data_IF_465938800734
#
_entry.id   IF_465938800734
#
_cell.length_a   1.000
_cell.length_b   1.000
_cell.length_c   1.000
_cell.angle_alpha   90.00
_cell.angle_beta   90.00
_cell.angle_gamma   90.00
#
_symmetry.space_group_name_H-M   'P 1'
#
loop_
_entity.id
_entity.type
_entity.pdbx_description
1 polymer ?
#
# COMPACT_ATOMS: atom_id res chain seq x y z
N UNK A 1 -10.35 13.77 26.47
CA UNK A 1 -9.15 13.01 25.94
C UNK A 1 -8.68 12.45 25.11
N UNK A 2 -8.74 12.61 23.72
CA UNK A 2 -8.28 11.38 22.73
C UNK A 2 -7.06 10.68 23.23
N UNK A 3 -6.65 9.66 22.44
CA UNK A 3 -5.53 8.55 22.53
C UNK A 3 -4.88 8.84 20.72
N UNK A 4 -3.73 8.68 20.30
CA UNK A 4 -3.10 8.46 19.22
C UNK A 4 -1.92 7.24 19.77
N UNK A 5 -1.44 6.29 18.60
CA UNK A 5 -0.95 5.13 18.55
C UNK A 5 0.15 4.95 19.51
N UNK A 6 0.73 6.17 19.94
CA UNK A 6 1.88 5.82 21.24
C UNK A 6 1.01 6.25 22.54
N UNK A 7 -0.13 6.49 22.83
CA UNK A 7 -0.70 6.96 23.81
C UNK A 7 -1.40 8.05 23.96
N UNK A 8 -1.72 8.62 25.45
CA UNK A 8 -2.60 10.39 24.89
C UNK A 8 -2.06 11.36 24.49
N UNK A 9 -2.99 11.81 23.25
CA UNK A 9 -2.97 13.11 22.77
C UNK A 9 -2.94 14.48 23.46
N UNK A 10 -1.70 14.46 23.64
CA UNK A 10 -1.50 16.01 24.14
C UNK A 10 -0.87 16.97 23.54
N UNK A 11 -0.13 16.62 22.21
CA UNK A 11 1.04 18.09 21.69
C UNK A 11 0.31 17.87 19.96
N UNK A 12 -0.77 17.02 19.95
CA UNK A 12 -1.30 16.67 18.35
C UNK A 12 -1.52 18.15 17.76
N UNK A 13 -2.54 18.84 18.56
CA UNK A 13 -2.46 20.14 17.58
C UNK A 13 -1.21 21.13 17.53
N UNK A 14 -0.53 20.87 18.29
CA UNK A 14 0.96 21.86 18.14
C UNK A 14 1.76 20.91 16.69
N UNK A 15 1.84 19.90 16.71
CA UNK A 15 2.71 19.24 15.85
C UNK A 15 2.19 19.35 14.41
N UNK A 16 0.45 19.54 14.42
CA UNK A 16 -0.43 19.43 13.16
C UNK A 16 -0.28 20.97 12.74
N UNK A 17 0.08 21.98 13.93
CA UNK A 17 -0.11 23.08 13.29
C UNK A 17 1.89 23.47 13.16
N UNK A 18 2.76 22.88 13.49
CA UNK A 18 4.06 22.93 13.10
C UNK A 18 4.11 22.64 11.27
N UNK A 19 3.74 21.71 10.90
CA UNK A 19 2.97 20.69 9.87
C UNK A 19 2.45 22.00 8.78
N UNK A 20 1.50 22.63 9.46
CA UNK A 20 0.90 23.65 8.48
C UNK A 20 1.98 24.97 8.35
N UNK A 21 3.00 25.05 9.14
CA UNK A 21 3.72 26.33 9.46
C UNK A 21 4.54 26.25 8.57
N UNK A 22 5.16 24.48 8.09
CA UNK A 22 6.81 23.92 6.98
C UNK A 22 7.57 23.90 8.87
N UNK A 23 7.18 23.93 9.73
CA UNK A 23 8.05 23.82 10.66
C UNK A 23 8.63 22.35 10.72
N UNK A 24 9.05 21.62 9.98
CA UNK A 24 9.07 20.08 9.81
C UNK A 24 10.75 19.83 10.34
N UNK A 25 10.64 20.20 11.47
CA UNK A 25 12.08 20.27 11.97
C UNK A 25 12.36 18.31 12.50
N UNK A 26 14.03 18.90 11.94
CA UNK A 26 14.45 17.28 12.05
C UNK A 26 14.59 16.70 13.92
N UNK A 27 14.13 15.31 13.60
CA UNK A 27 14.11 15.13 15.36
C UNK A 27 15.54 15.32 15.58
N UNK A 28 14.78 15.62 17.26
CA UNK A 28 16.38 15.45 18.08
C UNK A 28 16.66 14.09 18.44
N UNK A 29 17.97 14.57 19.11
CA UNK A 29 18.86 13.08 18.95
C UNK A 29 18.18 11.46 20.18
N UNK A 30 16.79 12.53 21.02
CA UNK A 30 16.43 12.05 22.03
C UNK A 30 15.08 11.89 22.27
N UNK A 31 14.04 12.58 21.22
CA UNK A 31 13.15 12.56 20.67
C UNK A 31 12.38 11.71 19.92
N UNK A 32 11.38 10.78 20.43
CA UNK A 32 10.86 9.80 19.97
C UNK A 32 10.62 10.64 18.36
N UNK A 33 10.85 9.31 17.09
CA UNK A 33 10.96 9.66 15.81
C UNK A 33 9.72 9.92 14.77
N UNK A 34 8.47 9.56 15.88
CA UNK A 34 6.90 10.50 15.67
C UNK A 34 6.35 11.53 15.78
N UNK A 35 7.56 12.19 16.61
CA UNK A 35 7.39 13.84 16.70
C UNK A 35 7.83 15.05 15.59
N UNK A 36 8.31 14.57 14.87
CA UNK A 36 8.78 15.18 13.67
C UNK A 36 7.11 15.56 12.45
N UNK A 37 6.56 16.48 12.82
CA UNK A 37 5.24 16.61 12.11
C UNK A 37 5.05 16.28 10.79
N UNK A 38 5.42 15.81 10.18
CA UNK A 38 5.51 14.88 8.75
C UNK A 38 5.65 13.56 9.31
N UNK A 39 6.10 12.58 10.47
CA UNK A 39 6.69 11.28 10.85
C UNK A 39 5.18 11.39 11.79
N UNK A 40 4.49 11.85 12.10
CA UNK A 40 3.71 12.22 13.40
C UNK A 40 2.17 11.87 12.33
N UNK A 41 2.03 12.26 11.26
CA UNK A 41 0.59 11.87 10.21
C UNK A 41 0.74 10.46 10.30
N UNK A 42 1.73 9.56 9.77
CA UNK A 42 2.14 8.30 9.64
C UNK A 42 1.95 7.56 10.65
N UNK A 43 3.03 7.53 11.39
CA UNK A 43 3.35 7.06 13.00
C UNK A 43 2.62 6.91 13.92
N UNK A 44 1.99 8.14 14.00
CA UNK A 44 0.80 8.20 15.57
C UNK A 44 -0.72 8.43 15.09
N UNK A 45 -0.47 9.27 13.84
CA UNK A 45 -2.13 9.38 13.48
C UNK A 45 -3.01 8.48 12.16
N UNK A 46 -2.23 7.89 11.24
CA UNK A 46 -2.41 6.45 10.39
C UNK A 46 -2.17 5.24 11.10
N UNK A 47 -0.99 4.72 11.94
CA UNK A 47 -0.52 3.81 12.63
C UNK A 47 -0.80 2.62 11.96
N UNK A 48 -0.39 2.46 10.74
CA UNK A 48 -0.19 1.29 9.84
C UNK A 48 -1.63 0.47 9.08
N UNK A 49 -3.18 1.41 9.54
CA UNK A 49 -4.33 1.57 9.45
C UNK A 49 -5.57 1.87 10.65
N UNK A 50 -4.62 1.53 11.98
CA UNK A 50 -4.82 1.86 13.08
C UNK A 50 -5.94 2.95 13.45
N UNK A 51 -6.38 3.43 12.97
CA UNK A 51 -7.25 4.59 13.02
C UNK A 51 -7.50 4.84 14.63
N UNK A 52 -7.03 5.87 15.35
CA UNK A 52 -7.29 6.00 16.75
C UNK A 52 -8.45 7.55 16.76
N UNK A 53 -8.73 7.77 17.81
CA UNK A 53 -9.56 9.29 18.15
C UNK A 53 -8.91 10.32 17.66
N UNK A 54 -7.47 10.29 17.72
CA UNK A 54 -6.16 11.79 17.52
C UNK A 54 -6.25 11.49 15.68
N UNK A 55 -6.81 10.51 15.11
CA UNK A 55 -6.80 10.50 13.56
C UNK A 55 -7.81 11.65 13.36
N UNK A 56 -9.21 11.04 13.71
CA UNK A 56 -10.32 11.92 13.62
C UNK A 56 -10.28 13.66 13.54
N UNK A 57 -9.57 13.76 14.81
CA UNK A 57 -8.86 15.35 15.15
C UNK A 57 -8.33 15.59 14.04
N UNK A 58 -7.02 15.41 13.70
CA UNK A 58 -6.20 15.37 12.64
C UNK A 58 -6.89 15.58 11.56
N UNK A 59 -7.49 14.42 11.06
CA UNK A 59 -8.85 14.12 9.73
C UNK A 59 -9.14 16.28 9.67
N UNK A 60 -10.18 16.20 11.21
CA UNK A 60 -10.99 17.92 11.03
C UNK A 60 -9.86 18.96 10.86
N UNK A 61 -8.60 18.42 11.61
CA UNK A 61 -7.94 19.80 11.70
C UNK A 61 -7.66 20.08 10.25
N UNK A 62 -7.05 19.24 9.16
CA UNK A 62 -6.30 19.39 7.91
C UNK A 62 -7.79 19.75 6.92
N UNK A 63 -8.80 19.11 7.27
CA UNK A 63 -9.86 19.76 6.50
C UNK A 63 -10.26 21.29 6.31
N UNK A 64 -9.67 21.76 7.56
CA UNK A 64 -9.91 23.22 8.27
C UNK A 64 -8.66 24.09 7.34
N UNK A 65 -7.59 23.40 6.89
CA UNK A 65 -6.27 24.07 7.03
C UNK A 65 -5.76 23.85 5.45
N UNK A 66 -5.90 22.80 5.05
CA UNK A 66 -4.96 22.40 3.91
C UNK A 66 -5.00 23.15 3.10
N UNK A 67 -6.58 23.92 2.98
CA UNK A 67 -6.55 24.85 1.55
C UNK A 67 -6.15 26.47 1.73
N UNK A 68 -6.01 26.53 2.87
CA UNK A 68 -4.96 28.06 3.52
C UNK A 68 -3.64 27.93 2.14
N UNK A 69 -3.31 29.10 2.07
CA UNK A 69 -2.49 29.16 0.69
C UNK A 69 -0.72 29.24 1.28
N UNK A 70 -0.78 29.38 2.43
CA UNK A 70 0.43 29.16 3.10
C UNK A 70 0.75 27.91 4.27
N UNK A 71 0.01 26.79 3.76
CA UNK A 71 -0.11 25.56 4.00
C UNK A 71 1.05 24.54 3.65
N UNK A 72 2.28 24.34 4.63
CA UNK A 72 3.57 23.34 4.42
C UNK A 72 4.73 24.78 4.60
N UNK A 73 4.15 26.13 4.73
CA UNK A 73 5.16 27.13 4.21
C UNK A 73 6.37 27.15 2.62
N UNK A 74 7.15 27.08 3.33
CA UNK A 74 8.37 26.95 2.50
C UNK A 74 8.78 25.71 1.95
N UNK A 75 7.84 24.62 2.22
CA UNK A 75 7.86 23.29 2.16
C UNK A 75 6.67 22.78 1.42
N UNK A 76 6.44 22.56 -0.57
CA UNK A 76 5.43 22.21 -0.82
C UNK A 76 5.14 20.91 -0.84
N UNK A 77 5.73 20.33 -0.16
CA UNK A 77 5.95 18.48 -0.32
C UNK A 77 4.94 18.24 1.09
N UNK A 78 5.31 19.12 2.25
CA UNK A 78 4.10 18.89 3.43
C UNK A 78 2.66 18.73 3.12
N UNK A 79 2.09 19.74 2.10
CA UNK A 79 1.29 19.75 1.74
C UNK A 79 0.23 18.31 0.76
N UNK A 80 1.29 17.92 0.10
CA UNK A 80 1.13 16.56 -0.81
C UNK A 80 1.04 15.39 0.25
N UNK A 81 1.91 15.66 0.83
CA UNK A 81 2.00 14.68 1.93
C UNK A 81 0.97 14.29 3.30
N UNK A 82 0.27 15.92 3.31
CA UNK A 82 -1.08 15.79 4.10
C UNK A 82 -2.32 15.18 3.50
N UNK A 83 -2.37 15.95 1.91
CA UNK A 83 -3.35 14.99 1.55
C UNK A 83 -3.48 13.35 0.88
N UNK A 84 -1.93 13.22 0.88
CA UNK A 84 -1.81 11.84 0.49
C UNK A 84 -2.29 10.77 2.27
N UNK A 85 -2.07 11.51 3.07
CA UNK A 85 -2.64 11.20 4.41
C UNK A 85 -3.89 10.88 4.53
N UNK A 86 -4.66 11.93 4.25
CA UNK A 86 -5.90 11.79 4.01
C UNK A 86 -6.68 10.78 3.30
N UNK A 87 -5.82 10.50 1.83
CA UNK A 87 -6.30 9.63 1.15
C UNK A 87 -5.99 7.91 1.96
N UNK A 88 -5.06 7.65 2.24
CA UNK A 88 -4.94 6.26 3.02
C UNK A 88 -5.73 6.12 4.43
N UNK A 89 -5.81 7.73 5.03
CA UNK A 89 -7.35 7.69 5.85
C UNK A 89 -8.73 6.94 4.75
N UNK A 90 -8.76 7.42 3.81
CA UNK A 90 -9.78 7.30 2.89
C UNK A 90 -9.84 5.97 2.52
N UNK A 91 -9.11 5.17 2.17
CA UNK A 91 -8.76 3.78 1.56
C UNK A 91 -9.04 2.99 2.76
N UNK A 92 -8.83 3.32 4.09
CA UNK A 92 -8.76 2.23 5.01
C UNK A 92 -10.16 2.17 5.63
N UNK A 93 -10.67 3.53 5.55
CA UNK A 93 -11.97 3.65 6.04
C UNK A 93 -13.23 2.94 5.16
N UNK A 94 -12.81 3.01 3.31
CA UNK A 94 -13.74 2.57 2.37
C UNK A 94 -13.43 0.83 2.33
N UNK A 95 -12.47 0.67 2.35
CA UNK A 95 -12.17 -1.06 2.64
C UNK A 95 -13.32 -1.45 3.76
N UNK A 96 -13.81 -0.73 4.69
CA UNK A 96 -14.82 -1.38 5.62
C UNK A 96 -15.09 -0.41 7.11
N UNK A 97 -16.16 -0.69 7.39
CA UNK A 97 -16.96 0.04 9.00
C UNK A 97 -17.04 -0.84 9.49
N UNK A 98 -17.52 -1.31 10.98
CA UNK A 98 -18.05 -1.90 11.61
C UNK A 98 -18.59 -0.90 12.05
N UNK A 99 -20.10 -0.51 12.01
CA UNK A 99 -20.38 0.41 12.75
C UNK A 99 -21.49 -0.38 14.01
N UNK A 100 -21.88 -1.11 14.17
CA UNK A 100 -22.39 -2.29 14.95
C UNK A 100 -21.42 -2.08 16.38
N UNK A 101 -20.16 -2.74 16.51
CA UNK A 101 -18.68 -2.19 16.98
C UNK A 101 -18.54 -1.16 17.65
N UNK A 102 -18.61 0.20 16.33
CA UNK A 102 -18.56 1.83 17.23
C UNK A 102 -19.52 2.46 18.16
N UNK A 103 -20.63 1.72 17.67
CA UNK A 103 -21.93 1.65 18.93
C UNK A 103 -21.75 1.77 20.38
N UNK A 104 -20.82 0.84 20.44
CA UNK A 104 -20.29 0.51 21.75
C UNK A 104 -19.73 2.13 22.80
N UNK A 105 -19.10 2.51 21.84
CA UNK A 105 -17.98 3.54 22.33
C UNK A 105 -18.03 4.32 23.90
N UNK A 106 -19.72 4.75 23.99
CA UNK A 106 -20.07 5.12 25.44
C UNK A 106 -20.64 4.07 26.34
N UNK A 107 -20.13 3.06 26.00
CA UNK A 107 -20.44 1.65 27.10
C UNK A 107 -19.76 2.19 28.22
N UNK A 108 -20.08 1.63 29.71
CA UNK A 108 -19.25 1.94 30.64
C UNK A 108 -18.30 1.45 31.11
N UNK A 109 -17.72 -0.09 30.19
CA UNK A 109 -16.24 -0.32 30.33
C UNK A 109 -15.46 -0.15 29.38
N UNK A 110 -16.05 0.47 28.36
CA UNK A 110 -15.04 1.54 27.13
C UNK A 110 -14.72 2.60 28.09
N UNK A 111 -15.08 3.31 28.37
CA UNK A 111 -15.28 4.48 29.36
C UNK A 111 -14.43 4.29 30.06
N UNK A 112 -14.65 3.33 31.17
CA UNK A 112 -13.59 2.91 32.45
C UNK A 112 -12.20 2.39 31.70
N UNK A 113 -11.86 1.66 30.81
CA UNK A 113 -10.88 1.09 29.87
C UNK A 113 -10.07 2.58 29.37
N UNK A 114 -10.99 3.59 29.13
CA UNK A 114 -10.18 4.67 28.09
C UNK A 114 -9.76 5.90 29.27
N UNK A 115 -10.34 5.33 30.68
CA UNK A 115 -9.36 6.43 31.99
C UNK A 115 -8.62 5.79 32.28
N UNK A 116 -8.28 4.56 32.36
CA UNK A 116 -7.24 3.97 32.53
C UNK A 116 -6.02 3.71 31.72
N UNK A 117 -6.48 3.25 30.07
CA UNK A 117 -5.61 3.87 29.14
C UNK A 117 -4.65 5.51 29.00
N UNK A 118 -5.37 5.74 28.96
CA UNK A 118 -4.81 7.35 29.36
C UNK A 118 -4.39 7.97 30.54
N UNK A 119 -3.64 6.88 31.28
CA UNK A 119 -3.01 7.00 32.48
C UNK A 119 -1.75 6.72 32.16
N UNK A 120 -1.71 5.11 31.76
CA UNK A 120 -0.40 5.02 30.78
C UNK A 120 -0.01 4.96 29.57
N UNK A 121 1.31 5.13 29.64
CA UNK A 121 1.77 5.20 27.71
C UNK A 121 1.52 3.22 27.24
N UNK A 122 0.92 3.15 26.56
CA UNK A 122 1.25 1.68 25.80
C UNK A 122 1.16 2.24 24.38
N UNK A 123 1.17 1.37 23.42
CA UNK A 123 1.38 1.38 21.93
C UNK A 123 0.26 0.51 21.48
N UNK A 124 -1.18 1.44 20.38
CA UNK A 124 -1.71 0.45 19.96
C UNK A 124 -1.40 -0.82 19.75
N UNK A 125 0.08 -0.86 19.05
CA UNK A 125 0.19 -2.35 18.28
C UNK A 125 0.70 -3.56 18.92
N UNK A 126 0.95 -3.18 20.54
CA UNK A 126 1.10 -4.38 21.90
C UNK A 126 -0.20 -4.54 22.53
N UNK A 127 -1.10 -3.81 22.02
CA UNK A 127 -2.37 -4.21 22.37
C UNK A 127 -2.84 -6.00 22.55
N UNK A 128 -3.68 -6.56 23.28
CA UNK A 128 -3.56 -8.01 23.45
C UNK A 128 -5.45 -7.93 23.61
N UNK A 129 -6.11 -9.47 23.97
CA UNK A 129 -7.40 -9.45 24.15
C UNK A 129 -7.85 -8.77 25.08
N UNK A 130 -7.06 -8.45 25.92
CA UNK A 130 -7.08 -7.74 27.45
C UNK A 130 -7.80 -6.23 26.90
N UNK A 131 -7.47 -5.28 25.56
CA UNK A 131 -7.85 -4.35 25.74
C UNK A 131 -8.75 -4.13 24.24
N UNK A 132 -9.75 -5.54 24.17
CA UNK A 132 -11.19 -5.41 23.30
C UNK A 132 -11.72 -4.29 23.68
N UNK A 133 -11.48 -3.93 24.46
CA UNK A 133 -12.28 -2.11 24.53
C UNK A 133 -12.02 -0.94 23.44
N UNK A 134 -10.55 -0.86 24.00
CA UNK A 134 -9.77 -0.09 22.85
C UNK A 134 -10.37 -0.44 21.10
N UNK A 135 -10.49 -2.00 20.38
CA UNK A 135 -11.09 -1.69 19.64
C UNK A 135 -12.49 -1.73 19.41
N UNK A 136 -12.92 -1.24 20.07
CA UNK A 136 -14.43 -0.11 19.95
C UNK A 136 -13.86 0.84 19.76
N UNK A 137 -13.05 1.50 20.32
CA UNK A 137 -12.38 2.90 19.62
C UNK A 137 -11.84 3.03 18.82
N UNK A 138 -11.34 2.28 17.93
CA UNK A 138 -10.44 1.76 16.81
C UNK A 138 -11.84 2.04 15.82
N UNK A 139 -12.74 1.23 15.82
CA UNK A 139 -14.15 1.00 15.07
C UNK A 139 -14.59 2.38 15.34
N UNK A 140 -14.90 2.73 16.36
CA UNK A 140 -15.72 4.40 16.10
C UNK A 140 -14.63 5.73 15.11
N UNK A 141 -13.32 5.37 15.75
CA UNK A 141 -12.68 6.09 14.73
C UNK A 141 -12.40 6.02 13.49
N UNK A 142 -12.67 5.21 12.59
CA UNK A 142 -13.08 4.67 11.45
C UNK A 142 -14.31 4.87 11.30
N UNK A 143 -15.14 4.83 12.01
CA UNK A 143 -17.06 5.38 11.56
C UNK A 143 -16.77 7.05 11.14
N UNK A 144 -15.96 7.55 12.40
CA UNK A 144 -15.90 8.98 12.83
C UNK A 144 -15.23 9.67 11.48
N UNK A 145 -14.22 8.79 10.89
CA UNK A 145 -13.48 9.02 10.18
C UNK A 145 -13.95 8.99 8.60
N UNK A 146 -15.39 8.20 8.20
CA UNK A 146 -15.74 7.53 6.95
C UNK A 146 -16.57 9.15 6.93
N UNK A 147 -17.62 9.09 7.76
CA UNK A 147 -18.24 10.51 7.98
C UNK A 147 -17.88 11.75 8.09
N UNK A 148 -16.67 11.83 7.59
CA UNK A 148 -15.85 13.21 7.29
C UNK A 148 -15.37 12.88 6.08
N UNK A 149 -15.55 12.05 5.02
CA UNK A 149 -15.33 11.98 3.79
C UNK A 149 -15.83 12.81 2.80
N UNK A 150 -16.97 13.17 3.32
CA UNK A 150 -17.65 14.11 1.88
C UNK A 150 -17.10 15.65 2.19
N UNK A 151 -16.62 15.92 3.46
CA UNK A 151 -15.95 17.41 3.95
C UNK A 151 -14.30 17.48 3.28
N UNK A 152 -13.96 16.16 3.43
CA UNK A 152 -12.31 15.73 3.05
C UNK A 152 -12.43 16.18 1.10
N UNK A 153 -13.48 15.59 1.24
CA UNK A 153 -13.71 15.94 -0.33
C UNK A 153 -13.69 17.42 -0.55
N UNK A 154 -14.56 18.22 -0.74
CA UNK A 154 -14.93 19.50 -0.88
C UNK A 154 -13.88 20.45 -0.39
N UNK A 155 -12.60 20.46 0.42
CA UNK A 155 -11.44 20.66 0.71
C UNK A 155 -10.45 20.31 -0.21
N UNK A 156 -10.67 19.26 -0.83
CA UNK A 156 -9.72 18.42 -1.78
C UNK A 156 -10.13 19.22 -3.49
N UNK A 157 -11.66 19.28 -3.36
CA UNK A 157 -11.86 19.40 -5.06
C UNK A 157 -10.90 20.89 -5.63
N UNK A 158 -10.71 21.50 -5.08
CA UNK A 158 -10.18 23.25 -5.68
C UNK A 158 -8.52 22.58 -5.88
N UNK A 159 -8.71 22.22 -5.28
CA UNK A 159 -6.78 21.48 -5.64
C UNK A 159 -6.65 20.57 -6.83
N UNK A 160 -7.79 20.17 -7.22
CA UNK A 160 -7.89 19.77 -8.98
C UNK A 160 -7.55 20.99 -10.01
N UNK A 161 -7.37 21.93 -9.50
CA UNK A 161 -6.71 23.53 -10.40
C UNK A 161 -5.90 24.13 -9.90
N UNK A 162 -4.94 23.24 -9.23
CA UNK A 162 -3.40 23.65 -8.94
C UNK A 162 -2.82 23.99 -10.11
N UNK A 163 -2.16 24.66 -9.33
CA UNK A 163 -0.81 25.43 -10.63
C UNK A 163 0.59 24.42 -10.76
N UNK A 164 0.51 23.70 -9.44
CA UNK A 164 1.48 22.90 -9.16
C UNK A 164 1.20 21.23 -9.46
N UNK A 165 1.90 20.92 -10.57
CA UNK A 165 1.59 19.21 -11.22
C UNK A 165 0.98 18.74 -9.99
N UNK A 166 2.24 18.31 -9.04
CA UNK A 166 2.60 17.36 -7.98
C UNK A 166 1.17 17.38 -7.29
N UNK A 167 0.95 18.78 -6.74
CA UNK A 167 0.03 18.38 -5.85
C UNK A 167 -1.56 18.51 -6.70
N UNK A 168 -1.68 18.80 -7.77
CA UNK A 168 -2.72 18.70 -8.29
C UNK A 168 -2.69 16.71 -8.74
N UNK A 169 -1.68 16.49 -8.82
CA UNK A 169 -2.10 14.65 -9.07
C UNK A 169 -2.60 14.73 -7.86
N UNK A 170 -1.94 14.66 -6.84
CA UNK A 170 -1.89 14.10 -5.17
C UNK A 170 -3.69 14.47 -5.10
N UNK A 171 -4.24 15.78 -5.45
CA UNK A 171 -5.77 15.76 -5.41
C UNK A 171 -6.75 14.82 -6.24
N UNK A 172 -6.12 14.45 -7.34
CA UNK A 172 -6.98 14.03 -8.26
C UNK A 172 -6.74 12.72 -7.62
N UNK A 173 -5.61 12.04 -7.43
CA UNK A 173 -6.01 10.46 -6.71
C UNK A 173 -6.45 10.39 -5.50
N UNK A 174 -6.46 11.79 -4.93
CA UNK A 174 -7.37 11.94 -3.61
C UNK A 174 -8.62 12.07 -3.59
N UNK A 175 -9.62 12.78 -4.54
CA UNK A 175 -10.72 12.77 -5.01
C UNK A 175 -11.36 11.44 -5.66
N UNK A 176 -10.46 10.72 -6.82
CA UNK A 176 -10.73 9.35 -6.93
C UNK A 176 -11.10 8.40 -5.82
N UNK A 177 -10.20 8.42 -4.90
CA UNK A 177 -10.25 7.31 -3.98
C UNK A 177 -11.69 7.74 -3.15
N UNK A 178 -11.43 9.02 -2.44
CA UNK A 178 -12.98 9.41 -2.04
C UNK A 178 -14.11 9.04 -2.32
N UNK A 179 -14.12 9.24 -3.73
CA UNK A 179 -15.31 8.92 -4.52
C UNK A 179 -15.69 7.49 -4.35
N UNK A 180 -15.60 6.42 -3.96
CA UNK A 180 -15.82 5.40 -3.25
C UNK A 180 -17.02 5.36 -1.92
N UNK A 181 -16.88 6.63 -1.79
CA UNK A 181 -18.02 6.95 -0.80
C UNK A 181 -19.16 7.10 -1.14
N UNK A 182 -20.64 6.44 -1.10
CA UNK A 182 -21.67 6.53 -1.15
C UNK A 182 -22.39 8.16 -1.70
N UNK A 183 -21.97 8.99 -0.80
CA UNK A 183 -22.62 10.62 -1.11
C UNK A 183 -21.71 10.79 -2.44
N UNK A 184 -20.41 10.66 -2.68
CA UNK A 184 -19.66 11.27 -3.30
C UNK A 184 -19.82 10.41 -5.07
N UNK A 185 -20.10 9.40 -4.77
CA UNK A 185 -20.16 8.52 -6.10
C UNK A 185 -20.59 9.45 -8.00
N UNK A 186 -21.31 10.46 -7.43
CA UNK A 186 -21.82 11.28 -8.50
C UNK A 186 -20.69 11.81 -8.85
N UNK A 187 -19.82 12.05 -8.31
CA UNK A 187 -18.94 12.40 -8.56
C UNK A 187 -17.62 11.72 -9.67
N UNK A 188 -18.14 10.33 -9.82
CA UNK A 188 -17.10 9.53 -10.65
C UNK A 188 -16.73 9.72 -11.87
N UNK A 189 -18.04 10.32 -12.55
CA UNK A 189 -18.07 10.45 -13.96
C UNK A 189 -17.27 11.42 -14.61
N UNK A 190 -17.20 12.27 -13.44
CA UNK A 190 -16.41 13.66 -13.69
C UNK A 190 -14.60 13.73 -13.68
N UNK A 191 -14.47 13.05 -12.32
CA UNK A 191 -13.25 12.71 -11.69
C UNK A 191 -12.45 11.50 -13.14
N UNK A 192 -13.33 10.62 -13.29
CA UNK A 192 -13.02 9.99 -15.03
C UNK A 192 -12.16 10.67 -16.10
N UNK A 193 -13.53 11.61 -16.33
CA UNK A 193 -13.12 12.36 -17.92
C UNK A 193 -11.64 13.44 -17.48
N UNK A 194 -11.65 13.99 -15.96
CA UNK A 194 -10.21 15.11 -15.36
C UNK A 194 -9.26 13.95 -15.50
N UNK A 195 -9.25 13.08 -15.30
CA UNK A 195 -8.20 11.73 -15.30
C UNK A 195 -7.35 11.47 -16.90
N UNK A 196 -8.32 10.97 -17.21
CA UNK A 196 -8.76 11.41 -19.26
C UNK A 196 -8.00 12.39 -19.70
N UNK A 197 -8.38 13.39 -19.46
CA UNK A 197 -7.51 14.78 -19.68
C UNK A 197 -6.40 14.99 -19.17
N UNK A 198 -5.91 14.62 -17.97
CA UNK A 198 -4.69 14.64 -17.41
C UNK A 198 -3.55 13.78 -18.16
N UNK A 199 -3.83 12.77 -18.63
CA UNK A 199 -3.46 11.93 -19.34
C UNK A 199 -2.28 12.06 -20.60
N UNK A 200 -3.23 13.55 -21.01
CA UNK A 200 -2.44 14.25 -22.33
C UNK A 200 -0.89 14.99 -21.95
N UNK A 201 -0.67 15.10 -20.67
CA UNK A 201 0.99 15.36 -20.21
C UNK A 201 1.65 14.73 -20.58
N UNK A 202 2.91 15.74 -20.96
CA UNK A 202 4.10 15.01 -21.55
C UNK A 202 4.57 14.28 -20.67
N UNK A 203 4.66 14.47 -19.27
CA UNK A 203 5.30 13.87 -18.39
C UNK A 203 5.02 12.29 -17.96
N UNK A 204 5.55 11.61 -18.25
CA UNK A 204 4.98 10.16 -18.63
C UNK A 204 4.82 9.97 -16.43
N UNK A 205 5.26 9.92 -15.79
CA UNK A 205 4.88 9.54 -14.11
C UNK A 205 3.66 10.28 -14.25
N UNK A 206 3.20 11.37 -14.27
CA UNK A 206 2.03 12.15 -14.15
C UNK A 206 1.14 11.43 -15.04
N UNK A 207 1.12 11.10 -16.27
CA UNK A 207 0.34 10.06 -17.48
C UNK A 207 0.19 8.78 -16.73
N UNK A 208 1.18 8.06 -16.09
CA UNK A 208 0.50 7.02 -15.64
C UNK A 208 -0.22 7.04 -14.21
N UNK A 209 0.40 7.90 -13.22
CA UNK A 209 0.00 8.23 -12.00
C UNK A 209 -2.01 8.64 -12.49
N UNK A 210 -2.66 9.02 -13.10
CA UNK A 210 -3.77 9.82 -13.27
C UNK A 210 -4.19 8.70 -14.88
N UNK A 211 -3.68 7.33 -14.99
CA UNK A 211 -3.90 5.92 -15.51
C UNK A 211 -4.77 5.32 -14.46
N UNK A 212 -3.75 5.06 -13.53
CA UNK A 212 -4.35 4.32 -11.98
C UNK A 212 -5.41 5.36 -11.63
N UNK A 213 -5.66 6.23 -11.28
CA UNK A 213 -6.96 6.48 -10.88
C UNK A 213 -8.09 6.72 -11.66
N UNK A 214 -7.74 6.60 -13.21
CA UNK A 214 -8.73 6.36 -13.97
C UNK A 214 -8.99 4.88 -14.00
N UNK A 215 -8.27 4.04 -13.75
CA UNK A 215 -8.96 2.56 -13.01
C UNK A 215 -9.53 2.35 -12.15
N UNK A 216 -9.00 3.20 -11.40
CA UNK A 216 -10.24 2.90 -9.72
C UNK A 216 -11.51 3.87 -10.07
N UNK A 217 -11.74 4.93 -10.98
CA UNK A 217 -12.76 5.50 -11.58
C UNK A 217 -13.58 4.49 -12.34
N UNK A 218 -13.12 2.99 -12.76
CA UNK A 218 -13.92 2.05 -13.41
C UNK A 218 -13.51 2.47 -14.90
N UNK A 219 -12.82 3.19 -15.22
CA UNK A 219 -12.15 3.71 -17.02
C UNK A 219 -11.62 2.15 -17.03
N UNK A 220 -11.51 2.09 -18.84
CA UNK A 220 -10.96 0.96 -19.16
C UNK A 220 -9.76 1.95 -20.65
N UNK A 221 -8.58 2.28 -19.50
CA UNK A 221 -7.71 2.94 -20.87
C UNK A 221 -6.83 2.17 -21.74
N UNK A 222 -7.63 1.59 -22.65
CA UNK A 222 -6.60 0.52 -23.40
C UNK A 222 -5.94 1.19 -24.64
N UNK A 223 -6.20 2.51 -24.78
CA UNK A 223 -5.75 3.95 -25.73
C UNK A 223 -4.13 3.62 -25.29
N UNK A 224 -3.98 3.43 -24.26
CA UNK A 224 -2.72 3.88 -23.47
C UNK A 224 -1.92 2.40 -23.36
N UNK A 225 -2.05 1.16 -24.18
CA UNK A 225 -1.32 0.12 -23.95
C UNK A 225 -0.23 -0.09 -24.99
N UNK A 226 -0.39 1.27 -25.72
CA UNK A 226 0.73 1.61 -26.55
C UNK A 226 1.60 2.49 -26.39
N UNK A 227 1.65 3.44 -25.28
CA UNK A 227 2.30 4.54 -24.89
C UNK A 227 3.66 3.74 -24.68
N UNK A 228 4.52 5.19 -25.48
CA UNK A 228 6.15 4.86 -25.41
C UNK A 228 6.96 4.48 -24.20
N UNK A 229 6.09 4.71 -23.32
CA UNK A 229 6.95 4.92 -21.66
C UNK A 229 6.25 2.99 -21.23
N UNK A 230 6.58 2.66 -20.59
CA UNK A 230 6.50 0.85 -20.29
C UNK A 230 5.96 1.25 -19.08
N UNK A 231 5.81 2.27 -18.10
CA UNK A 231 5.20 2.53 -16.94
C UNK A 231 3.89 2.98 -17.40
N UNK A 232 3.63 3.89 -18.26
CA UNK A 232 2.26 4.32 -18.52
C UNK A 232 1.49 3.04 -19.35
N UNK A 233 1.95 1.99 -20.04
CA UNK A 233 1.49 0.80 -20.82
C UNK A 233 0.75 -0.04 -19.22
N UNK A 234 1.91 -0.26 -18.26
CA UNK A 234 1.59 -0.95 -16.82
C UNK A 234 0.25 -0.47 -16.60
N UNK A 235 0.64 0.77 -16.15
CA UNK A 235 -0.69 1.41 -15.26
C UNK A 235 -1.75 2.06 -15.82
N UNK A 236 -1.99 1.69 -17.56
CA UNK A 236 -3.35 1.28 -18.01
C UNK A 236 -3.57 -0.26 -18.31
N UNK A 237 -2.51 -1.40 -18.16
CA UNK A 237 -3.15 -2.67 -18.02
C UNK A 237 -3.65 -3.27 -16.57
N UNK A 238 -2.95 -2.62 -15.86
CA UNK A 238 -3.49 -2.96 -14.23
C UNK A 238 -5.01 -2.15 -14.25
N UNK A 239 -5.48 -1.79 -14.88
CA UNK A 239 -6.36 -1.16 -14.66
C UNK A 239 -7.53 -2.01 -14.59
N UNK A 240 -8.86 -2.35 -13.81
CA UNK A 240 -9.88 -2.99 -13.04
C UNK A 240 -10.46 -3.55 -14.13
N UNK A 241 -10.95 -2.83 -15.00
CA UNK A 241 -11.46 -2.95 -16.25
C UNK A 241 -10.93 -3.47 -17.39
N UNK A 242 -9.20 -3.47 -17.34
CA UNK A 242 -8.60 -4.39 -18.29
C UNK A 242 -8.54 -6.20 -17.84
N UNK A 243 -9.53 -6.04 -16.68
CA UNK A 243 -8.61 -7.69 -15.70
C UNK A 243 -9.35 -8.82 -17.05
N UNK A 244 -9.97 -8.71 -17.85
CA UNK A 244 -10.32 -9.39 -18.08
C UNK A 244 -9.80 -9.52 -20.24
N UNK A 245 -8.99 -8.29 -20.05
CA UNK A 245 -8.41 -8.08 -21.37
C UNK A 245 -7.28 -8.48 -22.02
N UNK A 246 -7.75 -9.71 -22.99
CA UNK A 246 -6.27 -10.80 -23.56
C UNK A 246 -5.28 -9.20 -23.45
N UNK A 247 -5.00 -8.33 -24.58
CA UNK A 247 -4.17 -7.46 -24.98
C UNK A 247 -3.50 -6.59 -23.40
N UNK A 248 -4.16 -6.24 -22.89
CA UNK A 248 -3.83 -5.66 -21.68
C UNK A 248 -2.53 -6.49 -20.71
N UNK A 249 -3.02 -8.39 -20.36
CA UNK A 249 -2.41 -9.48 -20.54
C UNK A 249 -1.22 -10.03 -20.86
N UNK A 250 -1.37 -9.66 -22.04
CA UNK A 250 0.07 -9.63 -23.27
C UNK A 250 0.62 -8.84 -22.60
N UNK A 251 0.51 -7.27 -22.59
CA UNK A 251 1.55 -6.38 -22.13
C UNK A 251 1.96 -6.01 -21.00
N UNK A 252 0.94 -6.68 -20.05
CA UNK A 252 1.61 -7.11 -18.74
C UNK A 252 2.77 -8.33 -18.83
N UNK A 253 2.41 -9.34 -19.19
CA UNK A 253 3.82 -10.34 -19.48
C UNK A 253 4.54 -10.00 -20.42
N UNK A 254 4.88 -9.21 -21.27
CA UNK A 254 5.60 -8.50 -22.26
C UNK A 254 6.47 -7.60 -21.05
N UNK A 255 6.20 -6.74 -20.39
CA UNK A 255 6.75 -5.67 -19.57
C UNK A 255 7.28 -6.30 -18.64
N UNK A 256 6.37 -7.77 -17.84
CA UNK A 256 7.28 -8.09 -16.25
C UNK A 256 8.46 -9.00 -17.02
N UNK A 257 8.28 -9.89 -17.82
CA UNK A 257 9.56 -10.69 -18.91
C UNK A 257 10.78 -10.03 -19.49
N UNK A 258 10.50 -8.77 -19.28
CA UNK A 258 12.20 -7.85 -19.94
C UNK A 258 12.49 -6.84 -19.89
N UNK A 259 11.53 -6.64 -18.31
CA UNK A 259 12.14 -5.00 -17.47
C UNK A 259 12.38 -5.58 -15.57
N UNK A 260 13.24 -5.76 -15.16
CA UNK A 260 13.20 -6.19 -13.77
C UNK A 260 12.70 -4.85 -13.07
N UNK A 261 13.08 -3.98 -13.06
CA UNK A 261 12.54 -2.62 -13.06
C UNK A 261 11.07 -2.39 -12.71
N UNK A 262 10.18 -3.20 -14.17
CA UNK A 262 8.51 -3.10 -13.78
C UNK A 262 8.32 -4.48 -12.93
N UNK A 263 8.81 -5.42 -12.74
CA UNK A 263 8.83 -6.46 -11.91
C UNK A 263 8.92 -6.01 -9.93
N UNK A 264 10.19 -5.10 -9.80
CA UNK A 264 10.55 -4.68 -8.66
C UNK A 264 9.25 -3.11 -8.56
N UNK A 265 8.83 -2.72 -9.26
CA UNK A 265 8.21 -1.55 -9.75
C UNK A 265 9.27 0.21 -9.41
N UNK A 266 10.48 -0.30 -9.29
CA UNK A 266 11.92 0.72 -9.41
C UNK A 266 11.62 1.64 -10.73
N UNK A 267 11.11 1.07 -11.66
CA UNK A 267 10.90 2.68 -12.79
C UNK A 267 9.83 3.60 -12.42
N UNK A 268 8.84 3.20 -11.53
CA UNK A 268 7.98 3.89 -11.12
C UNK A 268 8.01 4.66 -9.53
N UNK A 269 9.35 4.55 -9.18
CA UNK A 269 9.80 5.92 -8.09
C UNK A 269 9.47 7.21 -8.20
N UNK A 270 8.98 7.64 -7.42
CA UNK A 270 8.16 9.10 -7.43
C UNK A 270 7.01 8.90 -8.10
N UNK A 271 6.34 8.04 -8.38
CA UNK A 271 5.19 7.84 -9.18
C UNK A 271 3.84 8.00 -7.45
N UNK A 272 3.99 8.96 -7.51
CA UNK A 272 2.57 9.51 -6.26
C UNK A 272 1.38 8.52 -6.28
N UNK A 273 0.75 7.89 -7.89
CA UNK A 273 -0.38 7.33 -7.90
C UNK A 273 -0.22 6.34 -8.02
N UNK A 274 1.38 4.83 -7.82
CA UNK A 274 1.03 3.71 -7.26
C UNK A 274 0.86 3.25 -5.68
N UNK A 275 0.38 4.32 -5.05
CA UNK A 275 -0.20 4.22 -3.51
C UNK A 275 -1.71 3.69 -4.04
N UNK A 276 -2.24 4.14 -5.06
CA UNK A 276 -3.59 3.20 -5.37
C UNK A 276 -3.13 1.39 -5.52
N UNK A 277 -2.34 0.73 -5.75
CA UNK A 277 -2.44 -0.54 -5.47
C UNK A 277 -1.22 -0.31 -4.11
N UNK A 278 -1.77 -1.08 -2.94
CA UNK A 278 -0.89 -1.38 -2.18
C UNK A 278 -0.15 -2.60 -2.45
N UNK A 279 1.23 -2.01 -2.72
CA UNK A 279 2.48 -2.94 -3.15
C UNK A 279 1.81 -3.36 -4.51
N UNK A 280 2.16 -2.70 -6.05
CA UNK A 280 1.98 -2.46 -6.97
C UNK A 280 3.01 -4.19 -7.58
N UNK A 281 4.08 -4.19 -7.18
CA UNK A 281 4.41 -5.41 -7.91
C UNK A 281 4.22 -6.52 -7.18
N UNK A 282 3.35 -6.84 -5.91
CA UNK A 282 2.34 -8.23 -5.80
C UNK A 282 1.49 -7.92 -6.54
N UNK A 283 0.77 -6.46 -6.73
CA UNK A 283 -0.42 -7.05 -7.68
C UNK A 283 -0.62 -7.12 -9.30
N UNK A 284 0.80 -6.91 -9.50
CA UNK A 284 1.17 -7.16 -10.89
C UNK A 284 1.23 -8.71 -11.10
N UNK A 285 2.25 -9.27 -9.95
CA UNK A 285 2.17 -10.46 -9.66
C UNK A 285 1.26 -11.89 -9.83
N UNK A 286 -0.04 -11.09 -8.83
CA UNK A 286 -0.94 -11.70 -8.68
C UNK A 286 -1.81 -11.84 -9.67
N UNK A 287 -1.94 -10.45 -10.61
CA UNK A 287 -2.34 -10.72 -12.39
C UNK A 287 -1.96 -11.24 -13.39
N UNK A 288 -1.00 -11.64 -13.64
CA UNK A 288 -0.49 -12.27 -14.24
C UNK A 288 -0.50 -13.95 -14.01
N UNK A 289 -0.47 -14.40 -12.77
CA UNK A 289 -0.34 -15.67 -12.33
C UNK A 289 -2.07 -15.64 -12.33
N UNK A 290 -3.25 -14.93 -11.96
CA UNK A 290 -4.61 -14.92 -12.23
C UNK A 290 -4.82 -15.65 -13.86
N UNK A 291 -4.05 -14.35 -14.82
CA UNK A 291 -4.31 -14.04 -16.14
C UNK A 291 -3.59 -15.48 -17.36
N UNK A 292 -2.50 -15.76 -17.19
CA UNK A 292 -1.84 -16.36 -17.78
C UNK A 292 -1.80 -17.96 -17.14
N UNK A 293 -2.14 -18.63 -17.92
CA UNK A 293 -2.63 -20.20 -17.43
C UNK A 293 -1.17 -21.06 -18.06
N UNK A 294 -0.87 -20.78 -18.95
CA UNK A 294 0.62 -21.03 -19.49
C UNK A 294 1.78 -20.87 -18.92
N UNK A 295 2.12 -22.06 -18.06
CA UNK A 295 3.10 -21.52 -16.58
C UNK A 295 4.44 -21.63 -17.21
N UNK A 296 4.86 -22.07 -18.64
CA UNK A 296 5.80 -21.59 -19.54
C UNK A 296 6.01 -20.11 -19.76
N UNK A 297 5.12 -19.35 -19.76
CA UNK A 297 5.26 -18.07 -20.62
C UNK A 297 5.25 -17.46 -19.19
N UNK A 298 5.11 -17.90 -17.89
CA UNK A 298 5.04 -17.43 -16.76
C UNK A 298 6.44 -17.17 -16.09
N UNK A 299 7.32 -18.09 -16.64
CA UNK A 299 8.94 -18.68 -16.05
C UNK A 299 9.72 -17.29 -16.34
N UNK A 300 9.87 -16.55 -16.79
CA UNK A 300 10.84 -15.10 -17.28
C UNK A 300 10.63 -14.22 -16.34
N UNK A 301 9.01 -13.62 -16.38
CA UNK A 301 8.64 -12.99 -15.36
C UNK A 301 9.00 -13.40 -13.80
N UNK A 302 8.64 -14.89 -13.29
CA UNK A 302 9.00 -15.81 -12.31
C UNK A 302 10.12 -16.12 -11.58
N UNK A 303 11.39 -16.08 -12.61
CA UNK A 303 12.28 -15.72 -12.48
C UNK A 303 13.25 -14.27 -11.97
N UNK A 304 12.52 -13.19 -12.73
CA UNK A 304 12.74 -12.07 -12.48
C UNK A 304 12.53 -11.63 -10.82
N UNK A 305 11.74 -12.36 -10.52
CA UNK A 305 10.70 -11.68 -9.17
C UNK A 305 11.80 -12.65 -7.76
N UNK A 306 12.66 -13.54 -8.37
CA UNK A 306 13.12 -14.34 -6.84
C UNK A 306 14.19 -13.18 -6.45
N UNK A 307 14.96 -12.85 -6.76
CA UNK A 307 16.29 -12.18 -6.40
C UNK A 307 15.15 -10.40 -6.30
N UNK A 308 13.98 -10.44 -6.37
CA UNK A 308 13.22 -8.65 -5.76
C UNK A 308 13.05 -8.85 -4.01
N UNK A 309 12.99 -7.43 -3.54
CA UNK A 309 13.18 -7.36 -2.58
C UNK A 309 11.63 -7.53 -2.07
N UNK A 310 11.58 -8.08 -0.68
CA UNK A 310 10.01 -9.01 -0.13
C UNK A 310 9.29 -7.45 -0.09
N UNK A 311 8.27 -8.12 0.03
CA UNK A 311 6.69 -7.02 -0.29
C UNK A 311 5.80 -7.55 0.96
N UNK A 312 4.59 -6.90 0.88
CA UNK A 312 3.42 -7.48 1.28
C UNK A 312 2.44 -7.73 0.43
N UNK A 313 2.58 -9.33 0.68
CA UNK A 313 1.25 -9.91 -0.11
C UNK A 313 -0.52 -9.72 0.31
N UNK A 314 -1.41 -9.84 -0.50
CA UNK A 314 -2.37 -10.06 -0.08
C UNK A 314 -2.41 -11.47 -0.34
N UNK A 315 -3.39 -11.86 1.49
CA UNK A 315 -2.87 -13.25 1.37
C UNK A 315 -4.97 -13.82 1.92
N UNK A 316 -5.75 -13.05 2.09
CA UNK A 316 -7.39 -12.57 2.31
C UNK A 316 -7.63 -11.60 3.01
N UNK A 317 -9.01 -12.11 3.83
CA UNK A 317 -9.83 -10.76 4.06
C UNK A 317 -9.70 -10.47 5.09
N UNK A 318 -8.04 -10.43 5.80
CA UNK A 318 -8.04 -9.73 7.16
C UNK A 318 -6.21 -9.51 7.49
N UNK A 319 -5.59 -9.88 6.97
CA UNK A 319 -4.15 -9.75 7.05
C UNK A 319 -2.96 -9.51 5.91
N UNK A 320 -2.42 -8.94 5.61
CA UNK A 320 -1.54 -8.86 4.55
C UNK A 320 -0.10 -10.03 5.54
N UNK A 321 0.56 -10.61 4.63
CA UNK A 321 1.29 -11.26 4.73
C UNK A 321 2.84 -10.36 4.16
N UNK A 322 3.80 -10.34 5.17
CA UNK A 322 5.20 -9.88 4.47
C UNK A 322 5.86 -11.36 3.95
N UNK A 323 6.34 -11.10 2.41
CA UNK A 323 6.75 -12.22 1.96
C UNK A 323 7.40 -11.64 0.69
N UNK A 324 7.92 -13.06 0.19
CA UNK A 324 8.68 -12.80 -1.02
C UNK A 324 7.73 -12.34 -2.37
N UNK A 325 8.75 -11.36 -3.28
CA UNK A 325 7.47 -11.13 -4.44
C UNK A 325 7.25 -12.49 -5.59
N UNK A 326 8.18 -13.50 -5.80
CA UNK A 326 8.18 -14.55 -6.25
C UNK A 326 6.70 -15.83 -5.86
N UNK A 327 6.37 -15.12 -4.14
CA UNK A 327 5.52 -16.07 -3.92
C UNK A 327 3.90 -16.44 -5.14
N UNK A 328 3.54 -15.27 -5.78
CA UNK A 328 2.35 -15.78 -6.55
C UNK A 328 3.07 -16.88 -7.80
N UNK A 329 4.05 -16.67 -8.28
CA UNK A 329 4.66 -17.61 -9.43
C UNK A 329 5.06 -19.14 -8.54
N UNK A 330 5.50 -19.07 -7.68
CA UNK A 330 6.04 -20.42 -6.81
C UNK A 330 4.54 -21.21 -6.49
N UNK A 331 3.87 -20.26 -6.12
CA UNK A 331 2.04 -20.93 -6.40
C UNK A 331 1.81 -21.53 -7.40
N UNK A 332 2.03 -20.97 -8.48
CA UNK A 332 1.18 -21.68 -9.82
C UNK A 332 2.28 -22.50 -10.07
N UNK A 333 3.67 -22.60 -10.34
CA UNK A 333 4.64 -23.54 -10.81
C UNK A 333 4.80 -24.60 -9.87
N UNK A 334 4.56 -24.62 -8.63
CA UNK A 334 4.67 -25.93 -7.77
C UNK A 334 3.36 -26.09 -6.63
N UNK A 335 2.05 -26.11 -7.13
CA UNK A 335 0.77 -25.93 -6.37
C UNK A 335 0.92 -27.32 -5.38
N UNK A 336 1.52 -28.34 -5.73
CA UNK A 336 1.53 -29.30 -4.90
C UNK A 336 2.80 -29.47 -4.22
N UNK A 337 3.63 -28.62 -4.11
CA UNK A 337 4.80 -28.69 -3.32
C UNK A 337 5.75 -28.86 -4.05
N UNK A 338 6.77 -29.39 -3.97
CA UNK A 338 8.49 -29.79 -4.79
C UNK A 338 8.36 -31.04 -5.31
N UNK A 339 8.19 -31.18 -6.98
CA UNK A 339 8.04 -32.62 -7.14
C UNK A 339 9.28 -33.57 -6.88
N UNK A 340 9.40 -34.69 -6.85
CA UNK A 340 9.87 -35.46 -6.79
C UNK A 340 11.29 -35.09 -8.29
N UNK A 341 12.54 -35.45 -8.22
CA UNK A 341 13.57 -35.57 -9.14
C UNK A 341 12.92 -36.19 -10.64
N UNK A 342 12.41 -36.85 -10.32
CA UNK A 342 11.78 -37.67 -11.55
C UNK A 342 10.62 -37.00 -12.08
N UNK A 343 9.68 -36.83 -11.30
CA UNK A 343 8.28 -35.98 -12.36
C UNK A 343 9.15 -34.46 -12.33
N UNK A 344 9.90 -33.80 -12.43
CA UNK A 344 9.87 -32.32 -12.20
C UNK A 344 9.85 -31.61 -13.69
N UNK A 345 8.82 -30.39 -14.43
CA UNK A 345 9.09 -30.01 -15.66
C UNK A 345 10.16 -29.20 -15.72
N UNK A 346 10.41 -29.19 -16.76
CA UNK A 346 11.60 -28.08 -17.40
C UNK A 346 11.58 -26.77 -16.99
N UNK A 347 10.04 -26.23 -16.58
CA UNK A 347 10.04 -25.04 -15.56
C UNK A 347 10.07 -25.25 -14.35
N UNK A 348 9.95 -26.07 -13.74
CA UNK A 348 9.66 -26.35 -12.61
C UNK A 348 11.29 -26.35 -11.88
N UNK A 349 12.04 -27.46 -13.00
CA UNK A 349 13.68 -27.17 -12.86
C UNK A 349 14.40 -25.81 -12.59
N UNK A 350 14.09 -25.17 -13.62
CA UNK A 350 14.58 -23.77 -13.74
C UNK A 350 14.41 -22.59 -12.58
N UNK A 351 12.86 -22.79 -12.93
CA UNK A 351 12.28 -21.66 -11.34
C UNK A 351 13.43 -22.45 -10.00
N UNK A 352 13.05 -23.74 -10.04
CA UNK A 352 13.73 -23.97 -8.90
C UNK A 352 15.47 -23.83 -8.49
N UNK A 353 15.84 -23.79 -10.04
CA UNK A 353 17.85 -23.46 -9.78
C UNK A 353 17.67 -21.95 -9.13
N UNK A 354 16.55 -21.23 -9.93
CA UNK A 354 16.88 -19.75 -9.25
C UNK A 354 16.73 -19.44 -8.00
N UNK A 355 15.55 -20.19 -7.42
CA UNK A 355 15.42 -19.87 -5.73
C UNK A 355 16.33 -20.71 -4.83
N UNK A 356 17.21 -21.57 -5.33
CA UNK A 356 18.31 -22.35 -4.78
C UNK A 356 19.55 -21.65 -4.68
N UNK A 357 19.44 -20.58 -5.83
CA UNK A 357 20.47 -19.74 -6.09
C UNK A 357 20.92 -18.73 -5.03
N UNK A 358 18.80 -17.67 -5.29
CA UNK A 358 18.76 -16.49 -4.81
C UNK A 358 18.44 -16.18 -3.44
N UNK A 359 17.47 -17.41 -3.09
CA UNK A 359 17.04 -17.48 -1.68
C UNK A 359 17.77 -17.33 -0.39
N UNK A 360 17.51 -16.52 0.41
CA UNK A 360 17.98 -16.54 2.10
C UNK A 360 18.00 -17.46 2.31
N UNK A 361 18.29 -18.77 2.38
CA UNK A 361 18.44 -20.48 3.35
C UNK A 361 18.89 -20.18 4.47
N UNK A 362 17.97 -20.31 5.87
CA UNK A 362 18.96 -20.54 6.90
C UNK A 362 19.92 -21.62 6.91
N UNK A 363 21.23 -20.75 7.44
CA UNK A 363 23.05 -21.61 7.51
C UNK A 363 22.81 -21.64 9.24
N UNK A 364 23.27 -22.47 9.57
CA UNK A 364 23.23 -22.95 10.97
C UNK A 364 24.21 -22.21 11.81
N UNK A 365 25.25 -20.97 10.98
CA UNK A 365 25.85 -20.17 11.70
C UNK A 365 25.30 -18.22 11.61
N UNK A 366 24.36 -18.56 12.57
CA UNK A 366 24.02 -16.74 12.15
C UNK A 366 23.92 -15.94 14.00
N UNK A 367 25.27 -15.17 13.13
CA UNK A 367 25.80 -14.14 14.27
C UNK A 367 26.01 -12.87 13.97
N UNK A 368 25.48 -12.85 12.63
CA UNK A 368 25.70 -11.55 11.76
C UNK A 368 24.28 -11.07 10.70
N UNK A 369 24.41 -9.86 10.78
CA UNK A 369 23.33 -9.14 9.88
C UNK A 369 21.96 -8.89 9.90
N UNK A 370 21.57 -7.69 10.62
CA UNK A 370 20.62 -7.09 11.08
C UNK A 370 19.40 -6.94 9.58
N UNK A 371 20.41 -7.05 8.43
CA UNK A 371 19.56 -6.60 6.99
C UNK A 371 18.93 -7.50 6.39
N UNK A 372 19.67 -9.08 6.85
CA UNK A 372 19.06 -10.09 6.26
C UNK A 372 18.28 -10.63 6.85
N UNK A 373 17.55 -10.13 7.95
CA UNK A 373 16.70 -10.71 8.70
C UNK A 373 15.19 -10.22 8.41
N UNK A 374 14.88 -9.74 7.75
CA UNK A 374 13.50 -9.18 7.09
C UNK A 374 13.48 -9.86 5.57
N UNK A 375 14.80 -10.56 4.85
CA UNK A 375 14.22 -11.71 3.51
C UNK A 375 14.50 -11.95 3.96
N UNK A 376 15.44 -13.32 5.23
CA UNK A 376 15.34 -14.55 5.11
C UNK A 376 13.58 -14.67 6.18
N UNK A 377 13.24 -13.69 7.04
CA UNK A 377 11.68 -13.68 7.61
C UNK A 377 10.67 -13.82 6.07
N UNK A 378 11.23 -12.93 5.23
CA UNK A 378 9.71 -13.14 3.98
C UNK A 378 9.63 -14.53 3.50
N UNK A 379 11.07 -14.79 3.07
CA UNK A 379 11.08 -16.01 2.54
C UNK A 379 11.03 -17.23 2.87
N UNK A 380 10.79 -17.78 4.28
CA UNK A 380 10.73 -18.32 5.62
C UNK A 380 9.28 -18.52 5.95
N UNK A 381 8.64 -17.46 5.92
CA UNK A 381 7.09 -17.36 5.75
C UNK A 381 6.13 -17.59 4.30
N UNK A 382 6.83 -17.15 3.41
CA UNK A 382 6.49 -17.60 2.08
C UNK A 382 6.50 -19.38 1.70
N UNK A 383 7.42 -19.88 2.38
CA UNK A 383 7.94 -21.54 2.20
C UNK A 383 6.83 -22.02 3.02
N UNK A 384 6.76 -21.88 4.46
CA UNK A 384 5.45 -22.12 5.11
C UNK A 384 4.36 -22.11 4.94
N UNK A 385 4.04 -21.19 4.08
CA UNK A 385 2.24 -20.69 3.40
C UNK A 385 2.42 -21.55 2.40
N UNK A 386 3.23 -22.00 1.49
CA UNK A 386 3.13 -22.68 0.26
C UNK A 386 3.83 -24.08 0.62
N UNK A 387 3.55 -24.42 1.79
CA UNK A 387 4.17 -25.83 1.87
C UNK A 387 5.13 -26.25 1.16
N UNK A 388 6.50 -25.43 0.81
CA UNK A 388 8.04 -25.62 0.41
C UNK A 388 8.42 -25.50 1.65
N UNK A 389 9.58 -26.75 1.00
CA UNK A 389 11.29 -26.88 1.89
C UNK A 389 11.53 -25.63 1.85
N UNK A 390 12.36 -25.29 3.21
CA UNK A 390 13.43 -23.63 3.82
C UNK A 390 14.59 -24.40 3.80
N UNK A 391 15.13 -25.68 3.06
CA UNK A 391 16.38 -26.26 3.10
C UNK A 391 16.68 -25.86 1.55
N UNK A 392 18.10 -25.51 1.25
CA UNK A 392 18.43 -25.31 -0.22
C UNK A 392 18.89 -26.40 -0.90
N UNK A 393 18.79 -27.81 -0.26
CA UNK A 393 19.31 -28.63 -0.81
C UNK A 393 18.27 -29.65 -1.64
N UNK A 394 17.30 -29.40 -0.87
CA UNK A 394 15.70 -29.67 -1.53
C UNK A 394 15.78 -28.98 -3.07
N UNK A 395 15.62 -27.72 -3.26
CA UNK A 395 15.54 -27.31 -4.40
C UNK A 395 16.64 -27.46 -5.06
N UNK A 396 18.17 -27.63 -5.02
CA UNK A 396 18.94 -27.77 -5.69
C UNK A 396 18.79 -29.48 -6.56
N UNK A 397 18.48 -30.52 -5.29
CA UNK A 397 17.96 -31.38 -6.04
C UNK A 397 16.62 -31.44 -7.18
N UNK A 398 15.75 -30.71 -7.05
CA UNK A 398 14.67 -30.31 -7.72
C UNK A 398 15.26 -29.49 -9.25
N UNK A 399 16.10 -28.73 -8.72
CA UNK A 399 17.14 -28.08 -9.98
C UNK A 399 18.14 -29.04 -10.89
N UNK A 400 18.73 -30.15 -10.10
CA UNK A 400 19.92 -30.71 -10.90
C UNK A 400 20.95 -30.25 -10.91
N UNK A 401 21.04 -29.35 -9.63
CA UNK A 401 22.62 -28.60 -9.42
C UNK A 401 22.97 -29.43 -7.96
N UNK A 402 24.49 -29.83 -8.05
CA UNK A 402 25.00 -30.65 -7.27
C UNK A 402 25.41 -29.62 -5.99
#
# INVERSE_FOLDING_TARGET
MSFHAYGPSGDDLALLDDLRRGDDHPQGPDEPFWRAPYSFLWSALYCGGNLTPATVEGVRYLVRTIGEPEFGGEDPTLRSGAIWFLREVAREVLAGIDRATASRRDAPDVREWLTRYLRERRFVLDWTNADAPGEVLLAAARVDCFDLLPEVYATIEPLLSARVPALRGCAALTAATLSGHPDLVVHRPRLLAYHLAECASADAHHRASMLLGAGELGGAPRAWLRDPHPGVRVCAALAPACADDPEANTVLLAEASRNPAVIGMQGFEGMMGLSALPYPEAALAERLCAAVRDVDRLLPAAILAVPSDPTYLDVGEQRRAFGALAEPYLRVVFPDGLPSPAAVTPVQRRLAEMVARHAPFRQSDIRALSSLGSHLEAWDGTFSRLGLPNDRSSWQAVAGVA
#
